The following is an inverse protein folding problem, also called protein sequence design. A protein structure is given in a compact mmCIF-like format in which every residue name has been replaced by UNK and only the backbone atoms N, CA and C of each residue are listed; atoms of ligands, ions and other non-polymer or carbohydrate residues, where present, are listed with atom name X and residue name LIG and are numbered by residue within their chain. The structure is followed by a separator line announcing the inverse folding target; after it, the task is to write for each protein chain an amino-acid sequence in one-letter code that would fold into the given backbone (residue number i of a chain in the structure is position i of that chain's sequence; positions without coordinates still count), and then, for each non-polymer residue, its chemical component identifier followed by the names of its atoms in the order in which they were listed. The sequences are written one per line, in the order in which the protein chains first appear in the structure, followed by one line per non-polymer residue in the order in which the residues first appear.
data_IF_652195975803
#
_entry.id   IF_652195975803
#
_cell.length_a   1.000
_cell.length_b   1.000
_cell.length_c   1.000
_cell.angle_alpha   90.00
_cell.angle_beta   90.00
_cell.angle_gamma   90.00
#
_symmetry.space_group_name_H-M   'P 1'
#
loop_
_entity.id
_entity.type
_entity.pdbx_description
1 polymer ?
#
# COMPACT_ATOMS: atom_id res chain seq x y z
N UNK A 1 -3.78 0.97 -17.97
CA UNK A 1 -3.18 0.53 -18.13
C UNK A 1 -3.28 -0.86 -18.57
N UNK A 2 -2.86 -1.83 -19.76
CA UNK A 2 -3.61 -3.10 -20.29
C UNK A 2 -3.09 -3.84 -18.32
N UNK A 3 -3.94 -4.95 -18.64
CA UNK A 3 -3.51 -6.09 -17.06
C UNK A 3 -2.41 -6.80 -18.04
N UNK A 4 -1.52 -7.34 -16.98
CA UNK A 4 -0.13 -8.34 -17.44
C UNK A 4 -0.23 -9.30 -16.36
N UNK A 5 -0.19 -10.38 -17.13
CA UNK A 5 -0.74 -11.79 -16.60
C UNK A 5 1.09 -12.52 -15.87
N UNK A 6 1.99 -11.64 -16.75
CA UNK A 6 3.07 -12.52 -15.92
C UNK A 6 3.49 -12.35 -14.83
N UNK A 7 4.58 -13.06 -14.35
CA UNK A 7 5.25 -12.96 -12.98
C UNK A 7 6.34 -11.65 -12.62
N UNK A 8 6.12 -10.99 -11.81
CA UNK A 8 6.39 -9.72 -11.28
C UNK A 8 7.44 -9.59 -10.94
N UNK A 9 8.60 -8.60 -11.72
CA UNK A 9 10.15 -9.37 -11.21
C UNK A 9 10.78 -9.16 -9.79
N UNK A 10 10.10 -8.23 -8.79
CA UNK A 10 10.84 -7.32 -7.61
C UNK A 10 9.70 -8.53 -6.58
N UNK A 11 8.07 -8.02 -6.49
CA UNK A 11 7.24 -8.88 -5.98
C UNK A 11 7.21 -10.42 -6.10
N UNK A 12 7.63 -10.85 -7.15
CA UNK A 12 7.11 -12.31 -7.71
C UNK A 12 6.01 -12.46 -7.69
N UNK A 13 4.62 -11.38 -7.74
CA UNK A 13 3.64 -11.67 -7.79
C UNK A 13 3.03 -12.26 -8.57
N UNK A 14 1.95 -12.69 -9.38
CA UNK A 14 1.29 -13.26 -10.85
C UNK A 14 -0.27 -13.20 -10.28
N UNK A 15 -1.05 -12.44 -11.43
CA UNK A 15 -2.39 -12.13 -11.33
C UNK A 15 -3.21 -13.30 -10.72
N UNK A 16 -2.62 -14.60 -11.14
CA UNK A 16 -3.48 -15.75 -10.52
C UNK A 16 -3.76 -16.13 -9.05
N UNK A 17 -2.60 -15.12 -8.52
CA UNK A 17 -2.31 -15.55 -7.10
C UNK A 17 -3.15 -14.36 -5.89
N UNK A 18 -3.67 -12.67 -6.92
CA UNK A 18 -4.26 -11.96 -6.30
C UNK A 18 -5.42 -12.03 -6.72
N UNK A 19 -5.69 -12.91 -8.01
CA UNK A 19 -7.00 -12.72 -8.24
C UNK A 19 -7.64 -11.23 -8.76
N UNK A 20 -8.87 -10.87 -8.41
CA UNK A 20 -9.71 -9.73 -8.85
C UNK A 20 -9.50 -8.58 -7.66
N UNK A 21 -8.14 -8.69 -7.05
CA UNK A 21 -7.85 -7.59 -5.93
C UNK A 21 -7.89 -6.21 -7.02
N UNK A 22 -8.62 -5.17 -6.51
CA UNK A 22 -8.99 -4.05 -6.95
C UNK A 22 -7.81 -3.15 -5.61
N UNK A 23 -7.76 -3.27 -4.45
CA UNK A 23 -7.49 -2.66 -3.16
C UNK A 23 -5.98 -3.84 -2.64
N UNK A 24 -4.86 -2.59 -2.41
CA UNK A 24 -3.76 -2.85 -1.66
C UNK A 24 -3.26 -2.53 -0.43
N UNK A 25 -3.27 -2.80 0.87
CA UNK A 25 -3.06 -2.15 1.71
C UNK A 25 -1.70 -2.39 2.06
N UNK A 26 -0.45 -1.26 1.95
CA UNK A 26 0.71 -1.06 1.92
C UNK A 26 1.58 -0.61 3.41
N UNK A 27 2.02 -1.63 4.27
CA UNK A 27 2.83 -1.83 5.30
C UNK A 27 4.27 -1.22 4.49
N UNK A 28 4.87 -0.50 5.44
CA UNK A 28 7.06 -0.65 5.07
C UNK A 28 7.65 -1.76 5.66
N UNK A 29 6.86 -2.26 6.57
CA UNK A 29 8.32 -3.74 7.35
C UNK A 29 6.69 -4.92 7.09
N UNK A 30 8.05 -5.83 6.30
CA UNK A 30 7.32 -7.22 6.12
C UNK A 30 7.18 -7.85 7.46
N UNK A 31 7.74 -7.53 8.06
CA UNK A 31 7.23 -8.25 9.25
C UNK A 31 5.64 -7.77 10.06
N UNK A 32 5.04 -6.55 9.70
CA UNK A 32 3.57 -6.45 10.05
C UNK A 32 2.69 -6.83 9.14
N UNK A 33 3.00 -7.45 8.10
CA UNK A 33 1.98 -7.84 7.06
C UNK A 33 0.94 -9.20 7.29
N UNK A 34 1.99 -9.95 7.95
CA UNK A 34 0.73 -11.38 8.78
C UNK A 34 -0.38 -10.84 9.90
N UNK A 35 0.51 -9.73 10.52
CA UNK A 35 -0.41 -9.67 11.91
C UNK A 35 -1.61 -8.86 11.10
N UNK A 36 -1.62 -7.55 10.40
CA UNK A 36 -2.10 -6.60 9.73
C UNK A 36 -3.22 -7.33 8.72
N UNK A 37 -3.03 -8.93 7.93
CA UNK A 37 -3.91 -9.54 7.31
C UNK A 37 -4.60 -10.11 8.55
N UNK A 38 -4.11 -10.92 9.29
CA UNK A 38 -4.66 -11.11 10.19
C UNK A 38 -5.95 -10.21 10.88
N UNK A 39 -5.71 -9.39 11.38
CA UNK A 39 -6.40 -8.56 12.41
C UNK A 39 -7.69 -7.98 11.02
N UNK A 40 -7.52 -8.02 10.37
CA UNK A 40 -8.58 -7.90 8.78
C UNK A 40 -9.67 -9.33 8.46
N UNK A 41 -9.03 -9.90 8.63
CA UNK A 41 -9.65 -11.45 8.98
C UNK A 41 -8.35 -12.88 9.10
N UNK A 42 -8.99 -13.22 10.24
CA UNK A 42 -7.81 -14.81 10.53
C UNK A 42 -7.50 -15.72 9.86
N UNK A 43 -8.37 -16.01 8.36
CA UNK A 43 -8.68 -16.69 7.22
C UNK A 43 -7.47 -16.22 6.49
N UNK A 44 -6.80 -14.70 6.45
CA UNK A 44 -5.34 -14.65 5.64
C UNK A 44 -4.28 -15.02 4.78
N UNK A 45 -4.41 -15.37 3.75
CA UNK A 45 -3.02 -16.60 3.04
C UNK A 45 -2.33 -16.11 3.09
N UNK A 46 -0.93 -16.44 3.24
CA UNK A 46 0.17 -15.76 2.71
C UNK A 46 0.26 -16.11 1.18
N UNK A 47 0.86 -15.28 0.07
CA UNK A 47 1.26 -15.72 -1.29
C UNK A 47 2.46 -16.17 -1.63
N UNK A 48 3.63 -15.07 -1.36
CA UNK A 48 4.85 -15.00 -1.77
C UNK A 48 5.86 -13.47 -0.13
N UNK A 49 6.78 -14.22 -0.60
CA UNK A 49 8.04 -13.22 0.14
C UNK A 49 9.11 -13.10 -0.50
N UNK A 50 9.32 -12.49 -1.70
CA UNK A 50 10.58 -12.01 -2.21
C UNK A 50 11.41 -10.44 -2.10
N UNK A 51 12.18 -10.70 -1.75
CA UNK A 51 13.25 -9.22 -0.64
C UNK A 51 11.96 -8.86 0.10
N UNK A 52 11.82 -7.67 0.23
CA UNK A 52 10.91 -6.77 1.35
C UNK A 52 9.52 -7.04 1.05
N UNK A 53 9.27 -7.34 0.07
CA UNK A 53 7.98 -7.64 -0.50
C UNK A 53 7.10 -8.97 0.20
N UNK A 54 6.60 -9.14 1.14
CA UNK A 54 5.60 -10.05 1.82
C UNK A 54 4.22 -9.90 1.74
N UNK A 55 4.02 -10.72 1.03
CA UNK A 55 2.49 -10.15 0.02
C UNK A 55 1.85 -11.11 0.87
N UNK A 56 0.17 -11.18 0.99
CA UNK A 56 -0.81 -11.94 1.50
C UNK A 56 -1.91 -11.30 0.92
N UNK A 57 -3.38 -12.24 0.84
CA UNK A 57 -4.42 -11.59 0.42
C UNK A 57 -5.58 -11.98 2.06
N UNK A 58 -6.44 -11.32 2.06
CA UNK A 58 -7.07 -11.37 2.66
C UNK A 58 -8.73 -10.80 1.94
N UNK A 59 -9.83 -12.08 2.70
CA UNK A 59 -11.11 -11.31 1.79
C UNK A 59 -11.70 -10.28 2.69
N UNK A 60 -12.31 -9.23 2.50
CA UNK A 60 -12.83 -7.92 3.34
C UNK A 60 -14.18 -8.17 2.60
N UNK A 61 -15.31 -8.23 3.09
CA UNK A 61 -16.60 -8.14 2.38
C UNK A 61 -16.86 -8.89 1.32
N UNK A 62 -16.53 -10.01 1.26
CA UNK A 62 -16.16 -10.86 -0.19
C UNK A 62 -15.34 -10.07 -1.05
N UNK A 63 -14.91 -9.33 -0.83
CA UNK A 63 -13.95 -9.10 -1.85
C UNK A 63 -12.50 -8.98 -1.44
N UNK A 64 -11.51 -9.76 -2.79
CA UNK A 64 -10.07 -9.91 -2.11
C UNK A 64 -9.26 -8.25 -2.30
N UNK A 65 -8.39 -8.17 -1.23
CA UNK A 65 -7.84 -6.94 -0.48
C UNK A 65 -6.51 -7.27 -0.82
N UNK A 66 -5.29 -6.84 -1.21
CA UNK A 66 -4.02 -7.44 -0.64
C UNK A 66 -3.23 -7.05 -0.04
N UNK A 67 -2.48 -7.23 0.95
CA UNK A 67 -1.50 -6.63 1.97
C UNK A 67 -0.07 -7.04 1.72
N UNK A 68 0.86 -5.63 1.10
CA UNK A 68 2.16 -6.13 0.62
C UNK A 68 2.69 -4.90 0.97
N UNK A 69 3.83 -5.49 1.42
CA UNK A 69 5.23 -5.10 2.03
C UNK A 69 5.96 -4.06 1.03
N UNK A 70 6.30 -2.44 1.02
CA UNK A 70 6.96 -2.14 0.67
C UNK A 70 8.63 -1.80 0.71
N UNK A 71 8.75 -1.88 2.29
CA UNK A 71 9.91 -1.74 2.90
C UNK A 71 10.12 -0.33 2.89
N UNK A 72 11.19 0.06 2.96
CA UNK A 72 11.70 1.98 3.34
C UNK A 72 12.04 2.64 2.00
N UNK A 73 11.14 3.44 2.21
CA UNK A 73 11.41 4.89 1.33
C UNK A 73 10.54 5.08 -0.73
N UNK A 74 10.68 5.83 -1.11
CA UNK A 74 10.43 5.94 -2.03
C UNK A 74 10.56 5.09 -3.68
N UNK A 75 11.73 4.86 -3.39
CA UNK A 75 12.17 3.87 -5.04
C UNK A 75 11.75 2.17 -4.75
N UNK A 76 11.16 1.85 -3.50
CA UNK A 76 10.91 0.11 -3.17
C UNK A 76 9.27 0.33 -3.33
N UNK A 77 9.01 1.45 -2.74
CA UNK A 77 7.50 1.98 -2.62
C UNK A 77 7.14 1.82 -4.29
N UNK A 78 7.60 2.66 -5.20
CA UNK A 78 7.36 2.87 -6.36
C UNK A 78 7.58 1.14 -7.17
N UNK A 79 8.46 0.79 -6.88
CA UNK A 79 7.93 -0.74 -7.32
C UNK A 79 7.00 -1.65 -7.10
N UNK A 80 6.66 -1.49 -5.73
CA UNK A 80 5.89 -1.96 -5.31
C UNK A 80 4.34 -1.77 -5.85
N UNK A 81 4.00 -0.60 -5.93
CA UNK A 81 3.04 -0.05 -6.94
C UNK A 81 2.90 0.02 -8.28
N UNK A 82 4.28 0.38 -9.28
CA UNK A 82 4.11 -0.26 -10.65
C UNK A 82 3.79 -1.63 -10.66
N UNK A 83 4.02 -2.39 -9.82
CA UNK A 83 3.92 -3.85 -10.39
C UNK A 83 2.58 -4.61 -9.73
N UNK A 84 1.77 -4.04 -8.73
CA UNK A 84 0.94 -3.87 -8.19
C UNK A 84 -0.23 -3.52 -9.53
N UNK A 85 0.00 -2.35 -9.78
CA UNK A 85 -0.86 -1.77 -10.80
C UNK A 85 -0.82 -2.37 -12.35
N UNK A 86 0.27 -2.78 -12.59
CA UNK A 86 -0.05 -3.78 -13.70
C UNK A 86 -0.62 -5.15 -13.57
N UNK A 87 -0.45 -5.23 -12.20
CA UNK A 87 -1.65 -6.91 -11.82
C UNK A 87 -2.90 -6.30 -11.43
N UNK A 88 -3.28 -4.91 -11.61
CA UNK A 88 -4.65 -4.69 -11.87
C UNK A 88 -4.84 -4.09 -10.75
N UNK A 89 -4.41 -3.68 -9.68
CA UNK A 89 -4.52 -2.79 -8.53
C UNK A 89 -4.83 -1.44 -8.80
N UNK A 90 -5.82 -1.29 -8.13
CA UNK A 90 -6.49 0.52 -8.56
C UNK A 90 -6.26 1.13 -7.25
N UNK A 91 -6.11 0.69 -5.93
CA UNK A 91 -6.61 1.62 -4.81
C UNK A 91 -5.60 1.24 -4.25
N UNK A 92 -4.40 2.19 -3.70
CA UNK A 92 -3.45 1.79 -2.40
C UNK A 92 -3.84 2.70 -1.09
N UNK A 93 -3.30 1.82 0.14
CA UNK A 93 -3.73 2.62 1.26
C UNK A 93 -2.15 2.12 1.98
N UNK A 94 -1.52 3.38 2.19
CA UNK A 94 -0.15 3.30 3.01
C UNK A 94 -0.06 3.18 4.39
N UNK A 95 0.11 2.22 5.16
CA UNK A 95 0.03 2.31 6.52
C UNK A 95 1.15 2.23 7.33
N UNK A 96 1.37 3.04 8.16
CA UNK A 96 2.69 3.27 8.77
C UNK A 96 2.61 3.91 10.23
N UNK A 97 3.92 4.00 10.34
CA UNK A 97 4.15 4.95 11.94
C UNK A 97 4.70 6.22 11.53
N UNK A 98 4.25 7.32 12.26
CA UNK A 98 4.76 8.55 11.50
C UNK A 98 5.35 9.66 13.25
N UNK A 99 6.35 10.52 13.18
CA UNK A 99 6.48 11.17 14.32
C UNK A 99 5.45 12.40 13.93
N UNK A 100 5.22 12.66 15.09
CA UNK A 100 4.43 14.36 15.38
C UNK A 100 5.30 15.51 14.94
N UNK A 101 5.35 16.63 14.47
CA UNK A 101 5.81 17.61 14.81
C UNK A 101 4.39 18.86 15.15
N UNK A 102 3.38 18.44 15.50
CA UNK A 102 2.30 18.89 16.04
C UNK A 102 2.19 18.70 17.51
N UNK A 103 2.09 19.90 18.55
CA UNK A 103 1.69 19.89 20.06
C UNK A 103 0.82 19.19 20.61
N UNK A 104 -0.06 18.49 19.70
CA UNK A 104 -1.69 18.17 20.02
C UNK A 104 -1.79 17.05 19.44
N UNK A 105 -0.84 16.19 19.01
CA UNK A 105 -0.79 14.81 18.41
C UNK A 105 -0.37 14.13 19.56
N UNK A 106 -0.75 12.78 20.26
CA UNK A 106 -0.26 12.32 20.96
C UNK A 106 0.02 10.88 20.68
N UNK A 107 1.14 9.87 21.23
CA UNK A 107 1.64 8.32 20.83
C UNK A 107 0.09 8.04 20.94
N UNK A 108 0.28 7.11 19.72
CA UNK A 108 -1.33 6.19 19.55
C UNK A 108 -2.35 6.75 18.86
N UNK A 109 -2.36 8.14 18.15
CA UNK A 109 -3.09 8.59 17.32
C UNK A 109 -2.83 8.60 16.52
N UNK A 110 -4.43 8.58 15.57
CA UNK A 110 -4.57 8.17 13.93
C UNK A 110 -4.02 9.25 13.24
N UNK A 111 -3.20 9.15 12.04
CA UNK A 111 -3.02 10.61 11.39
C UNK A 111 -3.37 10.33 9.11
N UNK A 112 -4.54 10.54 9.10
CA UNK A 112 -4.24 10.50 7.97
C UNK A 112 -4.14 11.92 7.29
N UNK A 113 -3.04 11.79 6.18
CA UNK A 113 -2.62 12.01 5.38
C UNK A 113 -3.28 12.87 4.19
N UNK A 114 -3.57 14.05 3.65
CA UNK A 114 -3.98 14.58 2.98
C UNK A 114 -3.48 14.64 1.58
N UNK A 115 -2.17 15.18 1.77
CA UNK A 115 -1.06 16.06 0.97
C UNK A 115 0.10 15.64 1.64
N UNK A 116 1.51 15.62 0.95
CA UNK A 116 2.72 15.13 1.48
C UNK A 116 3.95 16.17 0.47
N UNK A 117 4.35 16.93 1.78
CA UNK A 117 5.79 17.30 1.11
C UNK A 117 6.79 16.97 0.34
N UNK A 118 6.92 17.15 -1.09
CA UNK A 118 7.60 16.10 -1.70
C UNK A 118 9.13 16.07 -1.36
N UNK A 119 9.62 16.16 -0.31
CA UNK A 119 11.22 15.67 0.19
C UNK A 119 12.10 14.58 0.14
N UNK A 120 11.65 13.98 -1.31
CA UNK A 120 11.74 12.92 -1.34
C UNK A 120 12.68 12.88 -3.25
N UNK A 121 12.99 12.02 -3.93
CA UNK A 121 13.85 11.87 -5.06
C UNK A 121 12.70 11.02 -6.14
N UNK A 122 11.67 10.00 -5.62
CA UNK A 122 11.62 9.20 -6.47
C UNK A 122 9.99 9.93 -7.37
N UNK A 123 9.33 10.55 -6.39
CA UNK A 123 8.63 11.24 -6.99
C UNK A 123 8.63 12.37 -8.35
N UNK A 124 9.83 13.08 -8.02
CA UNK A 124 9.99 13.83 -9.46
C UNK A 124 10.64 12.49 -10.87
N UNK A 125 10.45 11.64 -10.76
CA UNK A 125 10.94 10.72 -11.86
C UNK A 125 8.88 10.36 -12.31
N UNK A 126 7.96 10.71 -11.30
CA UNK A 126 6.22 10.90 -12.12
C UNK A 126 5.86 12.32 -12.39
N UNK A 127 6.52 13.32 -11.62
CA UNK A 127 6.14 14.87 -11.87
C UNK A 127 6.54 15.54 -11.48
N UNK A 128 6.85 16.78 -12.02
CA UNK A 128 7.86 17.65 -11.86
C UNK A 128 7.49 18.33 -10.52
N UNK A 129 8.12 19.28 -9.70
CA UNK A 129 8.09 19.31 -8.44
C UNK A 129 7.02 20.14 -8.27
N UNK A 130 6.23 21.13 -9.26
CA UNK A 130 5.21 21.99 -8.84
C UNK A 130 4.00 21.05 -8.85
N UNK A 131 4.01 19.51 -9.37
CA UNK A 131 2.64 18.64 -8.90
C UNK A 131 2.61 18.39 -7.80
N UNK A 132 1.03 18.40 -6.72
CA UNK A 132 1.09 18.36 -5.58
C UNK A 132 1.08 17.02 -5.49
N UNK A 133 1.76 16.08 -4.41
CA UNK A 133 1.38 15.42 -4.01
C UNK A 133 0.04 14.90 -2.95
N UNK A 134 -0.56 15.46 -3.48
CA UNK A 134 -2.23 14.97 -3.22
C UNK A 134 -2.80 13.32 -2.66
N UNK A 135 -3.45 13.12 -1.78
CA UNK A 135 -4.32 11.87 -1.76
C UNK A 135 -5.60 12.14 -2.41
N UNK A 136 -6.04 10.68 -2.88
CA UNK A 136 -7.49 10.51 -3.60
C UNK A 136 -8.82 11.08 -2.66
N UNK A 137 -9.42 11.99 -2.83
CA UNK A 137 -10.33 11.99 -1.99
C UNK A 137 -11.26 11.29 -1.34
N UNK A 138 -11.61 10.62 -1.95
CA UNK A 138 -12.48 9.28 -1.85
C UNK A 138 -11.75 8.37 -0.69
N UNK A 139 -10.53 7.75 -1.09
CA UNK A 139 -10.13 7.50 -0.04
C UNK A 139 -9.64 7.88 1.28
N UNK A 140 -9.43 8.81 1.50
CA UNK A 140 -9.21 10.05 2.36
C UNK A 140 -10.75 9.90 2.83
N UNK A 141 -11.66 10.24 2.59
CA UNK A 141 -13.15 10.38 3.45
C UNK A 141 -13.66 9.00 3.48
N UNK A 142 -13.01 8.05 2.97
CA UNK A 142 -13.79 6.78 3.48
C UNK A 142 -12.67 6.43 4.94
N UNK A 143 -11.54 6.83 4.81
CA UNK A 143 -11.10 6.70 5.85
C UNK A 143 -11.62 7.22 7.33
N UNK A 144 -11.83 8.84 6.94
CA UNK A 144 -12.29 9.52 7.70
C UNK A 144 -13.70 9.09 8.42
N UNK A 145 -14.45 8.51 7.91
CA UNK A 145 -15.64 8.06 8.10
C UNK A 145 -15.17 6.76 9.18
N UNK A 146 -14.53 5.90 9.16
CA UNK A 146 -13.94 4.98 10.09
C UNK A 146 -13.41 4.97 11.18
N UNK A 147 -13.11 6.19 11.52
CA UNK A 147 -12.21 7.11 12.78
C UNK A 147 -12.70 6.93 13.33
#
# INVERSE_FOLDING_TARGET
MSVDDRKQYHTGLERSQIGNAEFAILPGDPGRVPELAKALDTSARAIHMHREYNSWVVIVDSVPVLVCSTGIGGPSTAIAVEELAQLGVKNFIRVGTTGSIQKNIEFGDIVISLAAVRLDGASTHYAPIEYPAVASLWLTNALGQCS
#
